data_IF_342274316916
#
_entry.id   IF_342274316916
#
_cell.length_a   1.000
_cell.length_b   1.000
_cell.length_c   1.000
_cell.angle_alpha   90.00
_cell.angle_beta   90.00
_cell.angle_gamma   90.00
#
_symmetry.space_group_name_H-M   'P 1'
#
loop_
_entity.id
_entity.type
_entity.pdbx_description
1 polymer ?
#
# COMPACT_ATOMS: atom_id res chain seq x y z
N UNK A 1 9.72 -1.75 9.00
CA UNK A 1 10.84 -1.29 8.73
C UNK A 1 12.13 -1.21 7.18
N UNK A 2 12.38 0.23 7.07
CA UNK A 2 13.13 0.21 6.08
C UNK A 2 14.20 0.32 6.80
N UNK A 3 15.56 -0.77 6.60
CA UNK A 3 16.53 -0.18 6.82
C UNK A 3 17.54 0.53 5.44
N UNK A 4 17.19 1.23 5.51
CA UNK A 4 18.44 2.45 3.65
C UNK A 4 17.96 3.21 4.43
N UNK A 5 19.44 4.33 3.52
CA UNK A 5 19.40 5.83 3.83
C UNK A 5 19.05 5.75 2.27
N UNK A 6 19.18 7.05 1.54
CA UNK A 6 18.20 7.05 0.15
C UNK A 6 19.95 7.15 -0.58
N UNK A 7 19.68 7.00 -1.83
CA UNK A 7 20.99 6.64 -2.53
C UNK A 7 21.91 7.76 -2.47
N UNK A 8 22.01 8.50 -1.71
CA UNK A 8 22.90 9.75 -1.44
C UNK A 8 23.39 9.50 0.24
N UNK A 9 22.89 8.15 1.07
CA UNK A 9 23.66 8.15 2.34
C UNK A 9 22.63 9.19 3.23
N UNK A 10 21.63 9.59 2.80
CA UNK A 10 20.61 10.44 3.54
C UNK A 10 19.35 9.61 4.59
N UNK A 11 18.91 10.23 5.49
CA UNK A 11 17.64 9.35 6.37
C UNK A 11 16.52 9.02 4.99
N UNK A 12 15.71 7.96 4.96
CA UNK A 12 14.91 7.91 4.66
C UNK A 12 13.59 7.04 5.28
N UNK A 13 12.50 7.57 5.53
CA UNK A 13 12.10 8.92 4.88
C UNK A 13 12.78 10.36 5.14
N UNK A 14 12.92 11.57 4.96
CA UNK A 14 13.77 12.45 5.27
C UNK A 14 12.46 13.41 5.74
N UNK A 15 12.53 14.50 6.59
CA UNK A 15 11.46 14.96 7.32
C UNK A 15 10.93 15.80 6.56
N UNK A 16 11.22 16.30 5.17
CA UNK A 16 10.84 17.18 4.40
C UNK A 16 10.06 16.43 3.23
N UNK A 17 10.26 15.13 3.17
CA UNK A 17 9.63 14.12 2.06
C UNK A 17 10.37 14.40 0.90
N UNK A 18 11.80 15.28 0.44
CA UNK A 18 12.16 15.46 -0.36
C UNK A 18 13.18 13.92 -1.00
N UNK A 19 13.27 13.01 -0.18
CA UNK A 19 14.29 12.19 -0.54
C UNK A 19 13.43 10.55 0.12
N UNK A 20 13.09 9.47 -1.24
CA UNK A 20 12.66 8.12 -0.87
C UNK A 20 11.28 8.63 -0.53
N UNK A 21 10.72 7.32 -1.26
CA UNK A 21 8.90 6.99 -0.59
C UNK A 21 7.91 8.66 -1.27
N UNK A 22 8.76 9.43 -2.80
CA UNK A 22 7.85 10.51 -2.95
C UNK A 22 7.03 10.01 -3.61
N UNK A 23 7.03 8.94 -4.34
CA UNK A 23 6.72 7.82 -5.67
C UNK A 23 6.57 6.55 -5.39
N UNK A 24 5.05 5.87 -4.79
CA UNK A 24 4.72 4.41 -4.57
C UNK A 24 3.55 4.08 -4.83
N UNK A 25 2.95 2.93 -4.76
CA UNK A 25 1.78 1.87 -4.68
C UNK A 25 1.19 2.14 -3.35
N UNK A 26 0.67 2.36 -2.23
CA UNK A 26 -0.06 2.07 -1.22
C UNK A 26 -1.08 1.37 -0.73
N UNK A 27 -0.95 0.17 -0.13
CA UNK A 27 -2.03 -0.61 0.01
C UNK A 27 -2.55 -0.53 1.40
N UNK A 28 -2.95 0.11 1.66
CA UNK A 28 -3.74 0.25 3.61
C UNK A 28 -4.65 -1.33 3.42
N UNK A 29 -4.46 -1.69 4.78
CA UNK A 29 -5.45 -2.59 5.07
C UNK A 29 -6.33 -2.24 6.68
N UNK A 30 -7.35 -2.19 6.50
CA UNK A 30 -7.75 -1.55 8.05
C UNK A 30 -8.35 -3.04 8.50
N UNK A 31 -8.21 -3.64 9.82
CA UNK A 31 -9.09 -4.22 10.49
C UNK A 31 -9.87 -3.63 11.67
N UNK A 32 -11.18 -4.12 11.18
CA UNK A 32 -12.20 -3.50 12.07
C UNK A 32 -13.02 -4.70 12.94
N UNK A 33 -13.06 -4.56 14.22
CA UNK A 33 -13.51 -5.82 14.80
C UNK A 33 -14.87 -6.18 15.01
N UNK A 34 -15.66 -4.62 14.42
CA UNK A 34 -17.16 -4.70 14.05
C UNK A 34 -17.36 -5.38 12.86
N UNK A 35 -16.76 -5.31 11.99
CA UNK A 35 -17.09 -6.01 10.82
C UNK A 35 -16.93 -7.55 10.74
N UNK A 36 -16.57 -7.98 11.72
CA UNK A 36 -16.79 -9.90 11.62
C UNK A 36 -15.40 -10.66 10.27
N UNK A 37 -15.94 -11.21 9.52
CA UNK A 37 -15.26 -12.07 8.61
C UNK A 37 -14.53 -10.75 7.48
N UNK A 38 -14.62 -9.38 7.76
CA UNK A 38 -14.18 -8.43 6.59
C UNK A 38 -13.17 -7.76 6.68
N UNK A 39 -12.40 -6.87 5.78
CA UNK A 39 -11.83 -6.08 6.07
C UNK A 39 -12.11 -4.98 5.54
N UNK A 40 -11.65 -3.19 5.88
CA UNK A 40 -11.18 -2.53 4.25
C UNK A 40 -9.88 -2.13 4.14
N UNK A 41 -9.72 -2.27 2.30
CA UNK A 41 -8.64 -1.98 2.12
C UNK A 41 -8.95 -0.53 0.99
N UNK A 42 -7.85 0.18 0.92
CA UNK A 42 -7.41 1.22 -0.69
C UNK A 42 -6.15 0.70 -1.21
N UNK A 43 -6.39 1.08 -2.27
CA UNK A 43 -5.33 0.64 -2.78
C UNK A 43 -4.83 2.28 -3.55
N UNK A 44 -3.56 2.87 -3.08
CA UNK A 44 -3.31 4.82 -3.82
C UNK A 44 -2.08 4.73 -4.30
N UNK A 45 -2.07 5.26 -5.76
CA UNK A 45 -0.60 5.56 -6.34
C UNK A 45 -0.43 7.04 -5.24
N UNK A 46 0.71 7.03 -4.86
CA UNK A 46 1.26 8.11 -4.40
C UNK A 46 2.12 9.13 -5.33
N UNK A 47 1.79 10.26 -5.60
CA UNK A 47 2.61 10.92 -6.73
C UNK A 47 3.70 12.29 -5.55
N UNK A 48 3.31 12.60 -4.57
CA UNK A 48 3.92 13.53 -3.93
C UNK A 48 3.18 13.77 -2.33
N UNK A 49 3.69 14.47 -1.47
CA UNK A 49 2.96 14.66 -0.28
C UNK A 49 3.12 15.78 0.12
N UNK A 50 1.91 16.45 0.49
CA UNK A 50 1.91 18.02 0.63
C UNK A 50 2.26 18.20 2.45
N UNK A 51 3.21 19.35 2.16
CA UNK A 51 3.32 19.80 3.39
C UNK A 51 1.73 20.71 4.32
N UNK A 52 1.73 20.95 5.70
CA UNK A 52 3.03 20.41 6.70
C UNK A 52 2.73 19.16 7.18
N UNK A 53 1.86 18.25 6.60
CA UNK A 53 1.22 16.91 7.48
C UNK A 53 2.19 15.89 6.79
N UNK A 54 2.69 15.67 5.23
CA UNK A 54 3.24 15.78 4.99
C UNK A 54 1.96 14.35 4.20
N UNK A 55 0.99 15.03 3.75
CA UNK A 55 -0.11 13.87 3.32
C UNK A 55 0.08 13.09 1.87
N UNK A 56 0.34 12.13 1.79
CA UNK A 56 0.55 11.49 0.63
C UNK A 56 -0.42 11.81 -0.23
N UNK A 57 -0.51 12.21 -1.52
CA UNK A 57 -1.55 12.40 -2.49
C UNK A 57 -1.33 12.11 -4.41
N UNK A 58 -2.47 11.73 -4.53
CA UNK A 58 -2.33 10.82 -6.19
C UNK A 58 -3.86 10.34 -6.58
N UNK A 59 -3.55 8.84 -6.78
CA UNK A 59 -4.93 8.35 -7.30
C UNK A 59 -5.21 7.23 -6.34
N UNK A 60 -6.61 7.19 -5.76
CA UNK A 60 -7.36 5.59 -5.51
C UNK A 60 -7.50 4.96 -6.91
N UNK A 61 -6.49 3.93 -6.85
CA UNK A 61 -6.78 3.01 -8.25
C UNK A 61 -7.76 2.22 -7.19
N UNK A 62 -7.87 2.04 -6.06
CA UNK A 62 -9.27 0.83 -5.43
C UNK A 62 -9.37 1.81 -4.57
N UNK A 63 -10.87 2.39 -4.36
CA UNK A 63 -11.39 3.18 -3.28
C UNK A 63 -11.16 2.35 -1.89
N UNK A 64 -11.29 3.35 -0.99
CA UNK A 64 -12.10 2.42 -0.01
C UNK A 64 -13.36 1.34 0.35
N UNK A 65 -12.71 -0.07 0.37
CA UNK A 65 -13.54 -1.18 -0.16
C UNK A 65 -13.47 -2.26 1.05
N UNK A 66 -14.55 -2.98 1.18
CA UNK A 66 -14.67 -3.98 2.31
C UNK A 66 -14.62 -4.79 1.25
N UNK A 67 -13.95 -5.90 2.15
CA UNK A 67 -14.07 -7.61 1.27
C UNK A 67 -13.96 -8.18 2.57
N UNK A 68 -14.37 -9.47 2.15
CA UNK A 68 -14.56 -10.98 2.85
C UNK A 68 -12.83 -11.54 3.18
N UNK A 69 -12.63 -12.24 4.20
CA UNK A 69 -12.14 -13.03 4.06
C UNK A 69 -12.08 -14.76 4.85
N UNK A 70 -10.74 -15.32 4.93
CA UNK A 70 -11.37 -16.80 5.80
C UNK A 70 -11.79 -15.75 7.31
N UNK A 71 -12.91 -17.26 7.56
CA UNK A 71 -12.87 -17.32 8.63
C UNK A 71 -12.33 -18.41 9.19
N UNK A 72 -11.80 -18.17 10.83
CA UNK A 72 -11.82 -16.76 11.65
C UNK A 72 -11.14 -16.00 10.87
N UNK A 73 -11.69 -14.63 10.42
CA UNK A 73 -10.84 -13.57 10.38
C UNK A 73 -9.73 -13.35 11.07
N UNK A 74 -10.02 -13.15 12.44
CA UNK A 74 -8.75 -13.44 13.45
C UNK A 74 -7.47 -14.01 13.55
N UNK A 75 -7.44 -15.17 12.22
CA UNK A 75 -6.00 -15.51 11.76
C UNK A 75 -5.47 -14.74 11.07
N UNK A 76 -4.49 -15.73 10.35
CA UNK A 76 -3.72 -15.51 9.33
C UNK A 76 -4.40 -14.81 8.03
N UNK A 77 -3.50 -14.29 7.40
CA UNK A 77 -4.37 -14.01 6.08
C UNK A 77 -3.52 -13.91 5.29
N UNK A 78 -3.37 -14.53 3.78
CA UNK A 78 -2.17 -14.40 3.21
C UNK A 78 -2.44 -13.70 1.96
N UNK A 79 -1.80 -12.54 1.61
CA UNK A 79 -1.76 -11.46 0.72
C UNK A 79 -0.89 -12.03 -1.16
N UNK A 80 -1.06 -11.93 -1.60
CA UNK A 80 -0.23 -12.04 -2.80
C UNK A 80 -0.56 -10.45 -3.90
N UNK A 81 0.67 -10.17 -4.48
CA UNK A 81 0.06 -8.99 -5.16
C UNK A 81 1.53 -9.05 -6.53
N UNK A 82 0.80 -8.95 -7.64
CA UNK A 82 1.75 -9.45 -8.92
C UNK A 82 1.02 -7.84 -9.60
N UNK A 83 2.53 -7.59 -9.97
CA UNK A 83 2.70 -6.56 -11.29
C UNK A 83 3.47 -6.77 -12.21
N UNK A 84 2.74 -6.54 -13.31
CA UNK A 84 3.18 -7.22 -14.66
C UNK A 84 3.61 -6.01 -15.66
N UNK A 85 4.47 -6.72 -16.25
CA UNK A 85 5.35 -4.96 -17.25
C UNK A 85 5.00 -4.30 -17.82
N UNK A 86 3.29 -4.97 -18.24
CA UNK A 86 2.20 -3.93 -18.99
C UNK A 86 1.32 -2.67 -18.19
N UNK A 87 1.44 -3.31 -16.90
CA UNK A 87 0.66 -2.29 -16.01
C UNK A 87 -0.39 -2.62 -15.36
N UNK A 88 -0.67 -4.08 -15.80
CA UNK A 88 -1.52 -4.87 -14.55
C UNK A 88 -1.06 -5.08 -13.81
N UNK A 89 -2.09 -5.01 -12.38
CA UNK A 89 -1.43 -4.87 -10.98
C UNK A 89 -2.86 -5.97 -10.91
N UNK A 90 -2.74 -7.22 -10.01
CA UNK A 90 -3.57 -7.87 -9.42
C UNK A 90 -2.70 -8.21 -7.63
N UNK A 91 -4.45 -8.25 -7.00
CA UNK A 91 -4.37 -8.16 -5.29
C UNK A 91 -4.93 -9.77 -5.33
N UNK A 92 -4.83 -10.42 -4.39
CA UNK A 92 -5.00 -11.77 -3.66
C UNK A 92 -4.92 -11.57 -2.28
N UNK A 93 -6.18 -12.18 -2.28
CA UNK A 93 -6.42 -12.61 -0.64
C UNK A 93 -6.53 -14.29 -0.22
N UNK A 94 -5.97 -14.67 -0.10
CA UNK A 94 -6.43 -15.99 0.67
C UNK A 94 -5.88 -17.12 -1.09
N UNK A 95 -5.28 -16.93 -1.33
CA UNK A 95 -5.56 -17.16 -2.97
C UNK A 95 -6.68 -16.89 -3.76
N UNK A 96 -7.55 -16.09 -3.04
CA UNK A 96 -8.66 -15.57 -4.34
C UNK A 96 -8.18 -14.19 -5.09
N UNK A 97 -8.18 -13.94 -6.38
CA UNK A 97 -8.07 -12.63 -7.02
C UNK A 97 -9.41 -11.18 -5.94
N UNK A 98 -8.61 -10.55 -5.46
CA UNK A 98 -9.61 -9.55 -4.74
C UNK A 98 -10.03 -8.40 -6.03
N UNK A 99 -8.79 -7.86 -6.67
CA UNK A 99 -8.83 -6.74 -7.16
C UNK A 99 -8.03 -6.94 -8.76
N UNK A 100 -8.38 -6.12 -9.68
CA UNK A 100 -7.28 -6.35 -10.46
C UNK A 100 -7.56 -4.69 -10.81
N UNK A 101 -6.06 -3.77 -11.33
CA UNK A 101 -6.27 -2.38 -11.49
C UNK A 101 -5.00 -2.25 -12.42
N UNK A 102 -5.10 -1.15 -13.54
CA UNK A 102 -3.80 -0.65 -14.19
C UNK A 102 -3.62 0.15 -13.71
N UNK A 103 -2.58 0.47 -13.88
CA UNK A 103 -1.54 1.86 -13.65
C UNK A 103 -0.09 1.52 -14.08
N UNK A 104 0.59 1.88 -15.24
CA UNK A 104 1.85 2.37 -15.33
C UNK A 104 2.93 3.19 -14.88
N UNK A 105 2.73 4.31 -14.19
CA UNK A 105 3.26 5.24 -13.77
C UNK A 105 4.73 5.04 -13.39
N UNK A 106 5.08 4.00 -12.38
CA UNK A 106 6.17 3.60 -11.79
C UNK A 106 6.40 1.94 -12.04
N UNK A 107 6.01 1.99 -13.38
CA UNK A 107 6.54 0.27 -13.79
C UNK A 107 8.40 0.33 -14.89
N UNK A 108 8.13 1.77 -14.77
CA UNK A 108 9.69 1.69 -15.50
C UNK A 108 11.01 2.03 -14.33
N UNK A 109 10.16 2.66 -12.90
CA UNK A 109 11.24 2.66 -12.10
C UNK A 109 11.84 1.75 -11.52
N UNK A 110 13.51 1.58 -11.91
CA UNK A 110 14.62 0.85 -10.98
C UNK A 110 14.28 0.17 -10.01
N UNK A 111 13.77 1.33 -9.18
CA UNK A 111 13.90 1.06 -7.87
C UNK A 111 12.44 0.48 -7.03
N UNK A 112 12.50 -0.49 -6.49
CA UNK A 112 11.38 -1.02 -5.45
C UNK A 112 11.33 -1.97 -4.56
N UNK A 113 10.70 -1.60 -3.40
CA UNK A 113 10.83 -2.09 -2.28
C UNK A 113 9.66 -2.06 -1.77
N UNK A 114 9.48 -3.26 -0.73
CA UNK A 114 8.22 -2.93 0.19
C UNK A 114 8.43 -2.43 1.18
N UNK A 115 7.66 -1.50 1.81
CA UNK A 115 7.67 -1.32 3.37
C UNK A 115 6.41 -1.27 3.94
N UNK A 116 6.11 -2.29 4.92
CA UNK A 116 5.01 -2.19 5.75
C UNK A 116 5.32 -1.47 6.96
N UNK A 117 4.11 -0.95 7.66
CA UNK A 117 4.16 -0.40 8.86
C UNK A 117 2.80 -0.67 9.17
N UNK A 118 2.33 -0.87 10.59
CA UNK A 118 1.55 -1.01 11.43
C UNK A 118 0.92 0.04 12.68
N UNK A 119 0.00 0.36 12.52
CA UNK A 119 -1.03 1.38 13.46
C UNK A 119 -1.96 0.78 14.21
N UNK A 120 -2.24 0.83 15.52
CA UNK A 120 -3.15 0.32 16.40
C UNK A 120 -3.90 1.47 16.36
N UNK A 121 -5.14 1.60 15.29
CA UNK A 121 -6.63 2.58 14.98
C UNK A 121 -6.97 2.39 16.51
N UNK A 122 -6.71 3.73 17.50
CA UNK A 122 -7.72 3.65 19.27
C UNK A 122 -9.01 4.31 18.36
N UNK A 123 -10.13 3.78 18.66
CA UNK A 123 -11.22 4.18 17.72
C UNK A 123 -11.67 5.30 18.41
#
# INVERSE_FOLDING_TARGET
MVWGGDWNGQTCPNPDYSSCFNVYYRLIVIWSGNLGDKLTIQLKRIDYHEEPDNVGRGVDLIPATVVNVNPPSQGYQTWAIQVYANGVMRLFLNGNQIFEVFDTNYIQNPYFAAFSSTDEYNG
#
